data_IF_421629911221
#
_entry.id   IF_421629911221
#
_cell.length_a   1.000
_cell.length_b   1.000
_cell.length_c   1.000
_cell.angle_alpha   90.00
_cell.angle_beta   90.00
_cell.angle_gamma   90.00
#
_symmetry.space_group_name_H-M   'P 1'
#
loop_
_entity.id
_entity.type
_entity.pdbx_description
1 polymer ?
#
# COMPACT_ATOMS: atom_id res chain seq x y z
N UNK A 1 32.50 8.22 9.85
CA UNK A 1 31.04 8.10 9.70
C UNK A 1 30.46 7.71 8.49
N UNK A 2 30.08 6.47 8.28
CA UNK A 2 29.74 6.24 6.95
C UNK A 2 28.43 6.73 7.01
N UNK A 3 27.53 7.27 5.81
CA UNK A 3 26.18 8.15 5.71
C UNK A 3 25.36 6.47 5.55
N UNK A 4 24.69 6.72 5.97
CA UNK A 4 23.77 5.67 5.95
C UNK A 4 22.85 5.31 4.82
N UNK A 5 22.51 4.14 4.29
CA UNK A 5 21.77 4.00 3.28
C UNK A 5 20.55 4.50 2.85
N UNK A 6 19.99 4.88 1.36
CA UNK A 6 18.68 5.48 1.66
C UNK A 6 17.77 4.40 2.10
N UNK A 7 17.68 3.08 1.77
CA UNK A 7 16.72 2.13 2.55
C UNK A 7 16.73 2.30 3.76
N UNK A 8 17.87 2.27 4.89
CA UNK A 8 17.56 2.82 6.01
C UNK A 8 16.87 3.95 6.57
N UNK A 9 17.26 5.10 5.81
CA UNK A 9 16.74 6.02 5.87
C UNK A 9 14.85 6.28 5.94
N UNK A 10 14.29 5.74 4.59
CA UNK A 10 13.07 5.08 4.04
C UNK A 10 12.21 4.53 5.50
N UNK A 11 13.23 3.44 5.53
CA UNK A 11 13.02 2.49 6.69
C UNK A 11 12.01 3.60 7.87
N UNK A 12 13.11 4.21 8.37
CA UNK A 12 12.86 5.04 9.56
C UNK A 12 11.69 6.14 9.50
N UNK A 13 11.85 6.35 8.42
CA UNK A 13 10.79 7.52 7.84
C UNK A 13 9.61 6.70 8.40
N UNK A 14 8.97 5.89 7.14
CA UNK A 14 7.95 5.21 7.05
C UNK A 14 7.28 4.82 9.01
N UNK A 15 8.29 4.43 9.46
CA UNK A 15 8.19 3.63 10.88
C UNK A 15 8.19 5.22 11.93
N UNK A 16 8.47 5.98 12.14
CA UNK A 16 8.04 7.02 12.64
C UNK A 16 7.14 7.68 12.39
N UNK A 17 6.25 7.79 11.25
CA UNK A 17 5.69 9.48 10.49
C UNK A 17 4.45 8.47 10.60
N UNK A 18 3.95 6.99 9.63
CA UNK A 18 3.40 6.33 9.24
C UNK A 18 2.88 5.47 10.11
N UNK A 19 3.69 4.52 10.16
CA UNK A 19 3.23 3.51 11.56
C UNK A 19 3.60 3.42 13.05
N UNK A 20 3.41 5.11 13.08
CA UNK A 20 3.82 5.27 14.82
C UNK A 20 2.15 4.75 15.24
N UNK A 21 2.14 4.41 16.64
CA UNK A 21 1.05 3.90 16.88
C UNK A 21 -0.19 5.18 17.33
N UNK A 22 0.15 6.76 17.12
CA UNK A 22 -1.03 7.55 17.48
C UNK A 22 -1.15 7.51 15.76
N UNK A 23 -0.97 7.40 14.94
CA UNK A 23 -1.25 7.28 13.26
C UNK A 23 -2.11 5.67 13.38
N UNK A 24 -1.28 4.82 13.36
CA UNK A 24 -1.95 3.47 13.34
C UNK A 24 -3.68 3.75 14.38
N UNK A 25 -3.79 4.63 15.00
CA UNK A 25 -5.00 4.58 15.95
C UNK A 25 -5.82 5.18 15.24
N UNK A 26 -5.41 6.51 14.51
CA UNK A 26 -5.98 7.50 14.14
C UNK A 26 -6.68 7.08 13.05
N UNK A 27 -6.38 5.62 12.27
CA UNK A 27 -7.42 5.02 11.09
C UNK A 27 -8.06 3.80 11.60
N UNK A 28 -8.40 3.93 13.07
CA UNK A 28 -9.23 3.00 14.05
C UNK A 28 -10.45 2.57 13.31
N UNK A 29 -10.85 3.87 13.22
CA UNK A 29 -13.18 3.75 12.36
C UNK A 29 -12.42 2.68 11.54
N UNK A 30 -11.74 3.31 10.53
CA UNK A 30 -11.78 2.48 9.24
C UNK A 30 -11.86 1.05 9.18
N UNK A 31 -10.66 0.49 10.29
CA UNK A 31 -10.34 -0.72 10.50
C UNK A 31 -12.36 -1.88 11.20
N UNK A 32 -13.08 -0.67 11.96
CA UNK A 32 -13.65 -0.85 12.35
C UNK A 32 -14.97 -1.26 11.40
N UNK A 33 -15.21 0.23 10.66
CA UNK A 33 -16.13 0.01 9.55
C UNK A 33 -16.04 -1.23 8.86
N UNK A 34 -14.52 -0.92 7.99
CA UNK A 34 -14.43 -2.61 7.41
C UNK A 34 -14.69 -3.87 6.92
N UNK A 35 -14.20 -3.97 8.65
CA UNK A 35 -14.64 -5.50 9.42
C UNK A 35 -15.68 -5.38 9.63
N UNK A 36 -16.54 -4.53 10.04
CA UNK A 36 -18.50 -4.59 10.17
C UNK A 36 -19.13 -4.76 8.83
N UNK A 37 -18.51 -4.16 7.72
CA UNK A 37 -19.01 -4.41 5.81
C UNK A 37 -18.39 -5.61 5.86
N UNK A 38 -16.95 -6.58 5.61
CA UNK A 38 -16.82 -7.99 6.05
C UNK A 38 -17.89 -8.92 6.82
N UNK A 39 -18.35 -8.89 7.85
CA UNK A 39 -19.34 -9.50 8.85
C UNK A 39 -20.24 -9.30 8.36
N UNK A 40 -20.73 -8.04 7.41
CA UNK A 40 -22.72 -7.82 7.26
C UNK A 40 -22.32 -8.90 6.11
N UNK A 41 -21.41 -8.71 4.97
CA UNK A 41 -21.03 -9.62 3.55
C UNK A 41 -21.53 -11.29 4.00
N UNK A 42 -20.63 -11.69 5.12
CA UNK A 42 -20.81 -12.89 5.33
C UNK A 42 -21.59 -13.53 5.83
N UNK A 43 -22.87 -12.92 7.11
CA UNK A 43 -23.82 -13.39 7.27
C UNK A 43 -25.17 -13.30 6.45
N UNK A 44 -25.25 -12.06 5.03
CA UNK A 44 -26.22 -12.26 4.32
C UNK A 44 -25.78 -13.48 3.48
N UNK A 45 -24.14 -13.61 2.95
CA UNK A 45 -24.00 -15.08 2.37
C UNK A 45 -24.61 -16.49 3.14
N UNK A 46 -24.07 -15.74 4.33
CA UNK A 46 -24.41 -17.47 5.30
C UNK A 46 -26.24 -17.38 5.31
N UNK A 47 -27.15 -16.43 5.36
CA UNK A 47 -28.46 -16.69 5.60
C UNK A 47 -29.09 -16.97 4.49
N UNK A 48 -28.60 -16.93 3.40
CA UNK A 48 -29.03 -17.31 2.03
C UNK A 48 -28.03 -18.75 1.97
N UNK A 49 -27.30 -19.42 2.42
CA UNK A 49 -26.78 -20.48 2.13
C UNK A 49 -25.69 -20.71 1.43
N UNK A 50 -25.04 -19.78 1.27
CA UNK A 50 -24.11 -19.53 0.18
C UNK A 50 -22.50 -19.78 0.59
N UNK A 51 -21.30 -20.22 0.00
CA UNK A 51 -20.64 -20.33 -0.02
C UNK A 51 -19.23 -19.14 0.86
N UNK A 52 -18.46 -19.03 1.94
CA UNK A 52 -17.43 -17.95 1.91
C UNK A 52 -16.08 -18.20 1.65
N UNK A 53 -15.59 -18.10 0.58
CA UNK A 53 -14.33 -17.74 0.47
C UNK A 53 -13.30 -16.75 1.34
N UNK A 54 -12.93 -17.43 2.68
CA UNK A 54 -12.37 -16.18 3.38
C UNK A 54 -11.01 -15.70 2.87
N UNK A 55 -10.13 -16.59 1.45
CA UNK A 55 -8.78 -15.73 1.57
C UNK A 55 -9.50 -14.51 0.71
N UNK A 56 -10.44 -14.47 -0.03
CA UNK A 56 -11.14 -13.25 -1.03
C UNK A 56 -11.80 -12.61 0.15
N UNK A 57 -12.28 -12.86 1.14
CA UNK A 57 -13.42 -11.96 2.25
C UNK A 57 -12.03 -11.00 3.06
N UNK A 58 -10.74 -12.02 3.77
CA UNK A 58 -9.81 -11.10 3.87
C UNK A 58 -9.26 -9.95 3.19
N UNK A 59 -8.71 -10.48 1.51
CA UNK A 59 -8.04 -10.04 0.28
C UNK A 59 -9.22 -8.36 -0.06
N UNK A 60 -10.48 -8.38 0.31
CA UNK A 60 -10.99 -7.50 -0.13
C UNK A 60 -11.14 -6.38 0.86
N UNK A 61 -11.00 -7.15 2.47
CA UNK A 61 -10.96 -6.54 3.86
C UNK A 61 -9.53 -5.77 3.63
N UNK A 62 -8.71 -6.38 3.32
CA UNK A 62 -7.20 -5.90 3.27
C UNK A 62 -7.21 -4.22 2.66
N UNK A 63 -7.50 -5.12 1.16
CA UNK A 63 -7.39 -3.58 0.22
C UNK A 63 -8.24 -2.46 1.14
N UNK A 64 -9.59 -2.72 0.65
CA UNK A 64 -10.10 -1.79 1.41
C UNK A 64 -9.76 -1.14 2.54
N UNK A 65 -9.11 -1.49 3.67
CA UNK A 65 -8.39 -0.92 4.93
C UNK A 65 -7.11 -0.22 4.04
N UNK A 66 -6.40 -0.62 3.30
CA UNK A 66 -5.29 0.02 2.92
C UNK A 66 -6.04 1.16 2.10
N UNK A 67 -6.66 1.14 0.75
CA UNK A 67 -6.95 2.13 0.01
C UNK A 67 -7.44 3.41 0.84
N UNK A 68 -8.32 3.26 2.09
CA UNK A 68 -9.09 3.98 2.49
C UNK A 68 -7.94 4.93 3.50
N UNK A 69 -6.92 4.54 3.81
CA UNK A 69 -5.74 4.43 5.03
C UNK A 69 -4.89 5.74 3.93
N UNK A 70 -4.55 4.77 3.17
CA UNK A 70 -3.02 5.74 2.08
C UNK A 70 -3.58 6.74 1.06
N UNK A 71 -4.86 6.75 0.19
CA UNK A 71 -5.62 7.00 -0.50
C UNK A 71 -6.68 8.00 0.08
N UNK A 72 -7.70 8.01 1.36
CA UNK A 72 -8.44 8.94 1.86
C UNK A 72 -9.51 8.00 0.93
N UNK A 73 -10.14 7.24 0.06
CA UNK A 73 -11.09 6.27 -0.74
C UNK A 73 -11.10 5.04 -0.48
N UNK A 74 -12.10 4.85 -1.09
CA UNK A 74 -12.41 2.99 -1.54
C UNK A 74 -12.11 3.06 -2.92
N UNK A 75 -11.35 1.81 -3.68
CA UNK A 75 -11.42 1.61 -4.35
C UNK A 75 -12.30 0.25 -4.88
N UNK A 76 -13.48 0.53 -5.78
CA UNK A 76 -14.84 -0.25 -5.69
C UNK A 76 -14.22 -1.24 -6.98
N UNK A 77 -14.86 -2.13 -7.60
CA UNK A 77 -15.07 -3.21 -8.16
C UNK A 77 -15.40 -2.54 -9.43
N UNK A 78 -16.26 -1.66 -9.65
CA UNK A 78 -17.59 -0.93 -10.39
C UNK A 78 -16.99 0.22 -10.71
N UNK A 79 -16.36 0.95 -10.40
CA UNK A 79 -15.64 2.16 -10.67
C UNK A 79 -14.39 2.36 -11.37
N UNK A 80 -13.87 1.34 -11.97
CA UNK A 80 -12.97 1.30 -13.16
C UNK A 80 -11.56 0.83 -12.35
N UNK A 81 -11.36 1.11 -10.69
CA UNK A 81 -10.15 0.57 -10.44
C UNK A 81 -10.45 -1.22 -9.46
N UNK A 82 -10.76 -2.01 -10.47
CA UNK A 82 -10.47 -3.23 -10.19
C UNK A 82 -9.19 -3.92 -9.99
N UNK A 83 -8.06 -2.79 -10.65
CA UNK A 83 -7.03 -2.51 -11.44
C UNK A 83 -6.12 -2.88 -9.94
N UNK A 84 -5.89 -1.85 -9.28
CA UNK A 84 -5.18 -1.89 -7.73
C UNK A 84 -5.84 -3.28 -7.01
N UNK A 85 -6.62 -3.58 -6.68
CA UNK A 85 -7.30 -5.21 -6.22
C UNK A 85 -6.68 -6.14 -6.77
N UNK A 86 -6.27 -6.39 -8.71
CA UNK A 86 -5.71 -7.76 -9.03
C UNK A 86 -4.36 -7.72 -8.93
N UNK A 87 -3.91 -6.20 -9.12
CA UNK A 87 -2.27 -5.75 -8.29
C UNK A 87 -1.18 -6.08 -7.21
N UNK A 88 -2.69 -6.21 -6.36
CA UNK A 88 -1.87 -6.28 -4.65
C UNK A 88 -2.47 -7.68 -4.50
N UNK A 89 -3.25 -8.19 -5.10
CA UNK A 89 -3.41 -9.78 -5.14
C UNK A 89 -2.33 -10.68 -5.60
N UNK A 90 -1.82 -9.98 -6.98
CA UNK A 90 -0.38 -10.67 -7.49
C UNK A 90 0.49 -10.39 -6.83
N UNK A 91 1.05 -9.50 -6.37
CA UNK A 91 1.68 -9.25 -5.04
C UNK A 91 1.76 -10.37 -3.33
N UNK A 92 0.69 -10.18 -3.21
CA UNK A 92 0.52 -11.44 -2.00
C UNK A 92 0.84 -12.69 -2.37
N UNK A 93 0.58 -12.86 -3.79
CA UNK A 93 0.75 -14.52 -4.35
C UNK A 93 2.14 -14.55 -4.39
N UNK A 94 3.11 -13.23 -5.02
CA UNK A 94 4.43 -13.29 -5.18
C UNK A 94 5.08 -13.23 -3.36
N UNK A 95 4.70 -12.41 -2.87
CA UNK A 95 5.13 -12.98 -1.63
C UNK A 95 5.07 -14.17 -0.68
N UNK A 96 3.98 -14.78 -1.13
CA UNK A 96 3.61 -16.36 -0.32
C UNK A 96 4.74 -17.20 -1.13
N UNK A 97 5.24 -16.66 -2.65
CA UNK A 97 5.97 -17.78 -3.57
C UNK A 97 7.41 -18.08 -3.01
N UNK A 98 7.71 -19.60 -2.65
CA UNK A 98 9.21 -19.55 -2.11
C UNK A 98 9.96 -19.74 -3.25
N UNK A 99 10.79 -18.62 -2.87
CA UNK A 99 12.31 -18.02 -4.04
C UNK A 99 13.27 -19.22 -3.45
N UNK A 100 13.42 -19.69 -4.01
CA UNK A 100 14.87 -20.92 -3.69
C UNK A 100 16.07 -19.97 -3.35
N UNK A 101 16.33 -19.16 -4.30
CA UNK A 101 17.44 -18.63 -4.01
C UNK A 101 17.75 -17.80 -3.17
N UNK A 102 17.17 -17.40 -2.61
CA UNK A 102 16.92 -16.43 -1.11
C UNK A 102 17.36 -17.56 -0.02
N UNK A 103 17.39 -18.65 0.04
CA UNK A 103 18.11 -19.93 1.07
C UNK A 103 18.98 -19.99 0.83
N UNK A 104 19.50 -20.46 -0.91
CA UNK A 104 20.69 -21.38 -1.29
C UNK A 104 20.80 -20.30 -2.24
N UNK A 105 22.02 -19.41 -1.84
CA UNK A 105 22.26 -18.20 -2.74
C UNK A 105 22.96 -18.81 -4.37
N UNK A 106 23.40 -19.94 -4.16
CA UNK A 106 24.16 -20.18 -5.86
C UNK A 106 22.75 -21.01 -6.47
N UNK A 107 21.94 -20.94 -5.94
CA UNK A 107 20.45 -21.28 -6.71
C UNK A 107 19.48 -19.57 -6.93
N UNK A 108 19.81 -18.57 -6.78
CA UNK A 108 19.76 -17.61 -6.87
C UNK A 108 19.11 -17.39 -8.87
N UNK A 109 19.98 -18.32 -9.67
CA UNK A 109 19.46 -18.39 -11.08
C UNK A 109 17.92 -19.40 -11.25
N UNK A 110 17.27 -19.79 -10.28
CA UNK A 110 16.75 -20.49 -10.79
C UNK A 110 15.52 -19.53 -10.91
N UNK A 111 15.07 -18.64 -10.01
CA UNK A 111 14.21 -17.59 -10.14
C UNK A 111 14.37 -16.85 -10.90
N UNK A 112 15.18 -16.90 -12.34
CA UNK A 112 15.12 -16.31 -13.38
C UNK A 112 14.33 -17.69 -14.67
N UNK A 113 15.09 -18.47 -14.76
CA UNK A 113 14.43 -20.03 -15.13
C UNK A 113 13.16 -19.94 -14.78
N UNK A 114 12.36 -20.06 -13.68
CA UNK A 114 10.96 -20.39 -13.83
C UNK A 114 9.94 -19.24 -13.58
N UNK A 115 10.41 -17.47 -14.40
CA UNK A 115 9.86 -16.88 -14.36
C UNK A 115 9.87 -15.82 -13.30
N UNK A 116 10.25 -16.00 -11.97
CA UNK A 116 9.42 -15.86 -11.02
C UNK A 116 10.12 -13.97 -10.79
N UNK A 117 11.67 -13.86 -11.22
CA UNK A 117 12.23 -12.60 -11.56
C UNK A 117 11.19 -11.69 -12.55
N UNK A 118 10.73 -12.11 -13.30
CA UNK A 118 10.14 -11.26 -14.75
C UNK A 118 8.65 -11.16 -14.07
N UNK A 119 8.28 -11.93 -13.14
CA UNK A 119 6.88 -11.55 -12.83
C UNK A 119 6.65 -10.60 -11.28
N UNK A 120 8.06 -10.51 -10.34
CA UNK A 120 8.11 -9.36 -9.63
C UNK A 120 8.23 -8.40 -10.39
N UNK A 121 9.09 -8.50 -10.77
CA UNK A 121 9.70 -6.93 -11.53
C UNK A 121 8.22 -6.50 -12.46
N UNK A 122 7.68 -7.32 -12.97
CA UNK A 122 5.86 -6.97 -13.95
C UNK A 122 5.12 -6.26 -13.04
N UNK A 123 4.90 -7.10 -11.58
CA UNK A 123 3.82 -6.70 -10.64
C UNK A 123 4.66 -5.14 -9.89
N UNK A 124 5.94 -4.69 -9.91
CA UNK A 124 6.65 -3.94 -9.22
C UNK A 124 6.64 -2.68 -10.61
N UNK A 125 6.39 -2.75 -11.68
CA UNK A 125 6.35 -1.96 -12.64
C UNK A 125 4.78 -1.27 -12.65
N UNK A 126 3.63 -2.21 -12.74
CA UNK A 126 2.22 -1.67 -12.18
C UNK A 126 2.12 -1.49 -10.96
N UNK A 127 3.15 -1.27 -9.53
CA UNK A 127 2.82 -0.57 -8.42
C UNK A 127 3.74 0.90 -8.73
N UNK A 128 4.33 0.57 -9.43
CA UNK A 128 4.99 2.32 -9.43
C UNK A 128 4.59 2.71 -11.06
N UNK A 129 3.90 2.44 -11.44
CA UNK A 129 2.84 3.43 -12.36
C UNK A 129 1.47 3.81 -11.94
N UNK A 130 0.71 2.69 -11.10
CA UNK A 130 -0.15 3.43 -10.26
C UNK A 130 0.08 3.94 -9.42
N UNK A 131 1.17 4.33 -8.56
CA UNK A 131 1.74 4.93 -7.51
C UNK A 131 1.85 6.33 -8.11
N UNK A 132 2.20 6.51 -9.40
CA UNK A 132 2.74 7.92 -10.20
C UNK A 132 1.34 8.55 -10.35
N UNK A 133 0.61 8.05 -11.08
CA UNK A 133 -0.44 8.22 -10.86
C UNK A 133 -1.25 9.08 -10.16
N UNK A 134 -1.13 8.09 -8.52
CA UNK A 134 -2.08 8.58 -7.36
C UNK A 134 -1.25 9.62 -7.26
N UNK A 135 0.23 9.97 -7.24
CA UNK A 135 0.37 11.19 -6.40
C UNK A 135 0.29 12.18 -7.49
N UNK A 136 0.34 12.15 -8.96
CA UNK A 136 0.04 13.22 -9.81
C UNK A 136 -1.38 13.75 -9.34
N UNK A 137 -2.49 13.04 -9.32
CA UNK A 137 -3.89 13.59 -8.71
C UNK A 137 -3.69 14.01 -7.65
N UNK A 138 -2.93 13.24 -6.32
CA UNK A 138 -2.55 14.41 -5.21
C UNK A 138 -2.12 15.12 -5.17
N UNK A 139 -1.00 15.61 -5.90
CA UNK A 139 -0.39 16.74 -6.45
C UNK A 139 -1.38 18.20 -6.61
N UNK A 140 -1.97 17.70 -8.04
CA UNK A 140 -3.16 18.41 -8.39
C UNK A 140 -3.94 18.93 -7.63
N UNK A 141 -4.48 18.07 -6.70
CA UNK A 141 -5.95 18.11 -5.76
C UNK A 141 -5.22 19.27 -4.58
N UNK A 142 -4.02 19.24 -4.29
CA UNK A 142 -3.82 20.27 -3.36
C UNK A 142 -3.27 21.10 -3.80
N UNK A 143 -3.74 21.50 -4.98
CA UNK A 143 -3.49 23.16 -5.32
C UNK A 143 -4.96 24.06 -5.40
N UNK A 144 -5.90 23.11 -5.52
CA UNK A 144 -7.05 23.60 -5.30
C UNK A 144 -7.70 23.32 -3.95
N UNK A 145 -7.19 22.83 -3.01
CA UNK A 145 -8.06 22.70 -1.51
C UNK A 145 -7.06 22.55 -0.76
N UNK A 146 -6.94 23.58 0.75
CA UNK A 146 -6.53 23.46 1.95
C UNK A 146 -6.24 22.56 2.43
N UNK A 147 -5.18 21.84 3.19
CA UNK A 147 -4.44 20.88 4.13
C UNK A 147 -6.31 19.70 4.23
N UNK A 148 -5.59 18.95 3.40
CA UNK A 148 -6.40 17.37 3.49
C UNK A 148 -5.40 16.69 4.66
N UNK A 149 -5.64 16.97 6.07
CA UNK A 149 -4.86 16.00 6.55
C UNK A 149 -4.99 14.87 7.36
N UNK A 150 -5.77 13.87 6.62
CA UNK A 150 -5.90 12.94 6.92
C UNK A 150 -5.29 11.58 6.12
N UNK A 151 -5.25 11.40 5.07
CA UNK A 151 -4.36 10.19 4.40
C UNK A 151 -2.35 10.22 4.61
N UNK A 152 -2.10 8.78 4.03
CA UNK A 152 -0.79 8.36 4.08
C UNK A 152 -0.42 9.61 2.67
N UNK A 153 -0.58 9.43 2.01
CA UNK A 153 0.28 10.08 1.04
C UNK A 153 0.43 11.54 1.28
N UNK A 154 -0.93 11.94 1.78
CA UNK A 154 -0.65 13.78 2.61
C UNK A 154 0.27 13.65 3.46
N UNK A 155 0.72 12.52 4.43
CA UNK A 155 1.67 12.63 5.25
C UNK A 155 3.10 12.67 4.91
N UNK A 156 3.49 12.00 3.97
CA UNK A 156 4.09 11.45 3.12
C UNK A 156 4.68 12.87 2.02
N UNK A 157 3.65 13.58 1.49
CA UNK A 157 4.16 14.69 0.93
C UNK A 157 4.66 15.82 1.98
N UNK A 158 3.67 16.12 3.15
CA UNK A 158 3.93 17.03 4.01
C UNK A 158 5.42 16.92 5.01
N UNK A 159 6.00 15.47 5.13
CA UNK A 159 7.06 15.15 5.88
C UNK A 159 8.22 15.50 4.22
N UNK A 160 7.98 15.32 2.96
CA UNK A 160 8.93 15.23 2.33
C UNK A 160 9.32 17.23 1.95
N UNK A 161 8.26 17.90 1.63
CA UNK A 161 8.47 18.97 1.78
C UNK A 161 8.79 19.78 3.16
N UNK A 162 8.67 19.36 4.08
CA UNK A 162 9.61 20.29 5.25
C UNK A 162 11.01 19.50 4.98
N UNK A 163 11.36 18.56 4.25
CA UNK A 163 12.87 18.35 4.13
C UNK A 163 13.60 19.50 2.99
N UNK A 164 12.31 20.04 1.69
CA UNK A 164 12.93 20.99 1.20
C UNK A 164 13.24 22.04 1.99
N UNK A 165 12.44 22.50 2.40
CA UNK A 165 11.85 23.90 3.38
C UNK A 165 13.28 23.66 4.48
N UNK A 166 13.83 22.92 4.46
CA UNK A 166 15.12 22.87 6.11
C UNK A 166 16.33 22.56 4.65
N UNK A 167 16.56 22.38 3.79
CA UNK A 167 17.75 22.20 2.48
C UNK A 167 17.81 23.98 2.31
N UNK A 168 16.71 24.78 1.77
CA UNK A 168 16.93 26.27 1.21
C UNK A 168 17.30 26.73 2.76
N UNK A 169 16.67 26.48 3.98
CA UNK A 169 17.05 26.96 5.28
C UNK A 169 18.64 27.35 5.80
N UNK A 170 19.20 26.24 5.31
CA UNK A 170 20.70 26.26 5.53
C UNK A 170 21.61 26.31 4.76
N UNK A 171 21.26 27.17 3.43
CA UNK A 171 21.97 27.66 2.37
C UNK A 171 21.94 29.30 2.70
N UNK A 172 20.77 29.80 3.35
CA UNK A 172 21.07 30.79 4.02
C UNK A 172 21.80 31.87 4.84
#
# INVERSE_FOLDING_TARGET
>A
MTKPSQAVLLKKIIMIHLLNTKRVQSFRYVREEEVANMVAKIQNLSSSGGLVDFSEAFGVLSNNIICSVVFGRKFSREEGENYFHLMLAAFLDLLGTFAVGEFIPSLAWVSRLNGLNARVKRNNEEFDAFFERVLDEHIESRRDVGEGGGEFLGCVACAAERRIYWHHALQG
#
